data_IF_987247958724
#
_entry.id   IF_987247958724
#
_cell.length_a   1.000
_cell.length_b   1.000
_cell.length_c   1.000
_cell.angle_alpha   90.00
_cell.angle_beta   90.00
_cell.angle_gamma   90.00
#
_symmetry.space_group_name_H-M   'P 1'
#
loop_
_entity.id
_entity.type
_entity.pdbx_description
1 polymer ?
#
# COMPACT_ATOMS: atom_id res chain seq x y z
N UNK A 1 31.84 -23.80 -36.25
CA UNK A 1 30.94 -24.49 -35.36
C UNK A 1 31.37 -24.43 -34.18
N UNK A 2 32.00 -24.70 -33.07
CA UNK A 2 31.87 -23.88 -31.61
C UNK A 2 31.14 -22.84 -31.35
N UNK A 3 31.22 -21.71 -31.80
CA UNK A 3 30.26 -20.55 -31.43
C UNK A 3 28.98 -20.24 -31.77
N UNK A 4 28.97 -21.71 -32.61
CA UNK A 4 26.83 -21.71 -32.51
C UNK A 4 26.50 -22.52 -31.83
N UNK A 5 26.72 -23.81 -31.52
CA UNK A 5 26.57 -24.41 -30.41
C UNK A 5 26.73 -23.99 -29.15
N UNK A 6 27.63 -22.71 -28.78
CA UNK A 6 27.60 -22.36 -27.34
C UNK A 6 26.53 -20.82 -27.73
N UNK A 7 25.93 -20.15 -28.67
CA UNK A 7 24.72 -19.64 -29.17
C UNK A 7 23.62 -20.36 -28.80
N UNK A 8 23.33 -21.38 -29.31
CA UNK A 8 22.15 -22.70 -29.54
C UNK A 8 22.29 -22.75 -28.09
N UNK A 9 23.15 -23.13 -27.24
CA UNK A 9 23.10 -23.94 -26.36
C UNK A 9 22.43 -22.44 -24.99
N UNK A 10 22.97 -21.62 -25.24
CA UNK A 10 23.00 -20.06 -24.52
C UNK A 10 21.13 -19.87 -24.77
N UNK A 11 20.85 -19.65 -25.46
CA UNK A 11 19.12 -19.09 -26.66
C UNK A 11 18.48 -20.30 -25.82
N UNK A 12 18.98 -21.96 -25.73
CA UNK A 12 17.65 -22.88 -25.04
C UNK A 12 17.84 -22.83 -23.61
N UNK A 13 19.28 -22.48 -22.71
CA UNK A 13 18.82 -22.01 -21.31
C UNK A 13 18.47 -20.83 -20.81
N UNK A 14 18.26 -19.74 -21.40
CA UNK A 14 17.46 -18.89 -21.45
C UNK A 14 16.14 -19.03 -21.58
N UNK A 15 15.69 -19.87 -22.89
CA UNK A 15 14.45 -20.13 -22.62
C UNK A 15 13.57 -21.20 -21.81
N UNK A 16 14.75 -21.86 -21.18
CA UNK A 16 14.11 -23.22 -20.26
C UNK A 16 13.75 -22.25 -18.94
N UNK A 17 14.79 -21.48 -18.31
CA UNK A 17 14.76 -20.23 -16.90
C UNK A 17 13.48 -19.77 -17.11
N UNK A 18 13.35 -18.73 -18.11
CA UNK A 18 11.99 -18.15 -18.74
C UNK A 18 10.51 -19.23 -18.77
N UNK A 19 10.65 -20.02 -18.98
CA UNK A 19 8.77 -20.88 -18.79
C UNK A 19 9.04 -21.42 -17.43
N UNK A 20 10.19 -21.84 -17.00
CA UNK A 20 10.72 -22.11 -15.71
C UNK A 20 9.77 -21.43 -14.22
N UNK A 21 10.53 -20.02 -14.84
CA UNK A 21 10.40 -18.54 -14.18
C UNK A 21 8.63 -18.15 -14.09
N UNK A 22 7.91 -18.41 -15.23
CA UNK A 22 6.44 -18.31 -15.49
C UNK A 22 5.95 -18.58 -15.35
N UNK A 23 6.10 -19.99 -15.10
CA UNK A 23 5.22 -21.33 -14.22
C UNK A 23 5.61 -20.72 -12.60
N UNK A 24 6.23 -20.55 -11.70
CA UNK A 24 6.43 -20.29 -10.81
C UNK A 24 6.03 -19.02 -10.70
N UNK A 25 6.02 -17.88 -11.18
CA UNK A 25 5.15 -16.78 -11.33
C UNK A 25 3.16 -17.38 -11.03
N UNK A 26 3.60 -17.65 -12.20
CA UNK A 26 1.79 -18.79 -12.24
C UNK A 26 1.69 -19.21 -10.79
N UNK A 27 2.37 -19.56 -9.95
CA UNK A 27 2.21 -20.27 -9.39
C UNK A 27 1.86 -19.49 -7.61
N UNK A 28 2.56 -18.12 -7.97
CA UNK A 28 2.92 -16.96 -6.90
C UNK A 28 1.26 -16.26 -6.80
N UNK A 29 0.66 -16.47 -8.36
CA UNK A 29 -0.71 -15.73 -8.05
C UNK A 29 -1.52 -16.83 -7.92
N UNK A 30 -1.96 -17.99 -8.00
CA UNK A 30 -2.49 -19.26 -7.41
C UNK A 30 -2.11 -19.25 -6.05
N UNK A 31 -1.34 -18.92 -5.15
CA UNK A 31 -0.88 -18.99 -3.98
C UNK A 31 -1.74 -17.63 -3.30
N UNK A 32 -1.78 -16.27 -4.08
CA UNK A 32 -2.32 -15.17 -3.60
C UNK A 32 -3.62 -15.05 -3.10
N UNK A 33 -4.69 -15.78 -4.48
CA UNK A 33 -5.97 -16.12 -4.20
C UNK A 33 -6.45 -17.34 -3.24
N UNK A 34 -5.21 -18.37 -3.09
CA UNK A 34 -5.40 -19.04 -2.03
C UNK A 34 -4.85 -18.89 -0.74
N UNK A 35 -4.86 -18.05 -0.25
CA UNK A 35 -4.16 -17.38 1.04
C UNK A 35 -4.95 -17.90 2.11
N UNK A 36 -6.28 -17.50 1.90
CA UNK A 36 -7.29 -17.59 3.13
C UNK A 36 -7.91 -19.27 3.44
N UNK A 37 -7.16 -19.86 2.24
CA UNK A 37 -7.20 -21.43 2.48
C UNK A 37 -6.03 -21.96 3.63
N UNK A 38 -5.24 -21.64 3.55
CA UNK A 38 -4.14 -21.75 4.23
C UNK A 38 -4.23 -21.25 5.61
N UNK A 39 -4.93 -20.36 6.25
CA UNK A 39 -5.55 -19.53 7.18
C UNK A 39 -6.56 -20.80 7.85
N UNK A 40 -7.28 -20.98 6.66
CA UNK A 40 -8.39 -22.20 7.02
C UNK A 40 -8.04 -23.24 7.54
N UNK A 41 -6.89 -23.82 6.93
CA UNK A 41 -6.36 -25.40 6.95
C UNK A 41 -4.94 -25.14 8.18
N UNK A 42 -4.77 -23.98 8.81
CA UNK A 42 -4.10 -23.56 9.98
C UNK A 42 -4.79 -23.99 11.62
N UNK A 43 -6.21 -23.50 11.01
CA UNK A 43 -6.74 -23.37 11.78
C UNK A 43 -7.62 -25.07 12.32
N UNK A 44 -7.39 -25.75 11.39
CA UNK A 44 -7.19 -27.36 11.23
C UNK A 44 -6.74 -28.09 11.56
N UNK A 45 -5.17 -27.39 11.35
CA UNK A 45 -4.05 -28.67 11.71
C UNK A 45 -2.86 -27.89 12.39
N UNK A 46 -3.28 -27.57 14.28
CA UNK A 46 -2.46 -26.91 15.09
C UNK A 46 -0.98 -27.03 15.35
N UNK A 47 -0.88 -28.42 14.45
CA UNK A 47 0.68 -28.46 14.61
C UNK A 47 1.43 -28.06 13.61
N UNK A 48 0.86 -27.36 12.68
CA UNK A 48 1.69 -27.00 11.43
C UNK A 48 1.10 -25.01 11.42
N UNK A 49 0.23 -24.82 12.20
CA UNK A 49 -0.66 -23.78 12.25
C UNK A 49 0.61 -22.76 12.01
N UNK A 50 1.61 -22.57 12.48
CA UNK A 50 2.24 -21.00 12.44
C UNK A 50 2.79 -20.86 11.21
N UNK A 51 3.61 -21.98 10.33
CA UNK A 51 4.03 -22.16 8.76
C UNK A 51 2.73 -21.73 7.92
N UNK A 52 1.66 -22.71 8.38
CA UNK A 52 -0.06 -22.60 7.25
C UNK A 52 -0.21 -21.18 7.87
N UNK A 53 -0.19 -20.40 8.88
CA UNK A 53 -0.34 -18.67 8.93
C UNK A 53 0.62 -17.74 8.15
N UNK A 54 2.06 -18.06 8.31
CA UNK A 54 2.92 -17.81 7.41
C UNK A 54 2.43 -17.67 5.98
N UNK A 55 2.18 -18.89 5.74
CA UNK A 55 1.86 -19.01 4.00
C UNK A 55 0.28 -18.53 3.80
N UNK A 56 -0.57 -18.19 4.62
CA UNK A 56 -1.59 -17.27 4.42
C UNK A 56 -1.78 -15.71 4.50
N UNK A 57 -0.11 -15.43 4.73
CA UNK A 57 -0.05 -14.27 4.70
C UNK A 57 -0.02 -13.99 3.27
N UNK A 58 -0.76 -12.60 2.64
CA UNK A 58 -0.59 -12.08 1.32
C UNK A 58 0.90 -11.91 0.23
N UNK A 59 1.77 -10.90 2.55
CA UNK A 59 2.71 -10.21 1.84
C UNK A 59 3.78 -11.36 2.18
N UNK A 60 3.83 -12.57 2.30
CA UNK A 60 4.81 -13.29 2.45
C UNK A 60 4.91 -14.50 1.21
N UNK A 61 3.80 -14.13 0.27
CA UNK A 61 4.09 -14.84 -0.90
C UNK A 61 4.83 -14.68 -2.15
N UNK A 62 4.96 -13.39 -2.52
CA UNK A 62 5.92 -13.40 -3.67
C UNK A 62 7.71 -13.43 -2.82
N UNK A 63 7.72 -13.14 -2.00
CA UNK A 63 9.02 -13.19 -1.28
C UNK A 63 9.29 -14.74 -1.15
N UNK A 64 8.39 -15.46 -0.84
CA UNK A 64 8.45 -16.75 -0.87
C UNK A 64 8.76 -17.86 -2.00
N UNK A 65 7.82 -17.15 -2.88
CA UNK A 65 8.50 -17.78 -4.13
C UNK A 65 9.34 -17.42 -5.51
N UNK A 66 9.76 -16.63 -4.63
CA UNK A 66 11.21 -15.78 -5.25
C UNK A 66 12.38 -16.59 -4.85
N UNK A 67 12.26 -17.19 -3.84
CA UNK A 67 13.60 -18.15 -2.96
C UNK A 67 13.66 -19.16 -3.67
N UNK A 68 12.42 -19.65 -3.98
CA UNK A 68 12.11 -21.04 -5.10
C UNK A 68 12.74 -20.51 -6.02
N UNK A 69 12.07 -19.81 -7.18
CA UNK A 69 12.89 -19.47 -8.31
C UNK A 69 14.46 -19.19 -7.93
N UNK A 70 15.28 -18.90 -7.13
CA UNK A 70 16.48 -18.32 -6.53
C UNK A 70 16.96 -20.11 -6.64
N UNK A 71 16.58 -20.73 -6.10
CA UNK A 71 16.58 -22.60 -5.64
C UNK A 71 16.99 -23.00 -7.00
N UNK A 72 15.80 -22.87 -7.84
CA UNK A 72 15.67 -23.75 -8.80
C UNK A 72 16.48 -23.03 -10.02
N UNK A 73 16.57 -21.44 -10.07
CA UNK A 73 18.09 -21.45 -10.97
C UNK A 73 19.28 -22.05 -10.62
N UNK A 74 19.46 -21.71 -9.19
CA UNK A 74 20.95 -22.15 -8.89
C UNK A 74 21.07 -23.86 -9.22
N UNK A 75 19.71 -24.55 -9.12
CA UNK A 75 20.07 -26.18 -9.73
C UNK A 75 19.80 -26.10 -11.14
N UNK A 76 19.09 -25.42 -12.30
CA UNK A 76 19.42 -25.70 -13.64
C UNK A 76 20.42 -24.75 -14.41
N UNK A 77 20.99 -23.38 -13.39
CA UNK A 77 21.93 -22.44 -14.26
C UNK A 77 23.31 -22.56 -13.29
N UNK A 78 23.05 -23.53 -11.94
CA UNK A 78 24.46 -23.36 -11.57
C UNK A 78 24.28 -21.87 -9.97
N UNK A 79 24.83 -22.22 -9.34
CA UNK A 79 24.70 -21.48 -8.50
C UNK A 79 25.56 -19.75 -8.52
N UNK A 80 26.00 -19.74 -8.95
CA UNK A 80 26.81 -18.39 -9.56
C UNK A 80 25.79 -17.62 -10.16
N UNK A 81 25.52 -18.02 -11.23
CA UNK A 81 24.29 -17.60 -12.20
C UNK A 81 23.49 -16.97 -10.90
N UNK A 82 23.10 -17.65 -10.17
CA UNK A 82 21.39 -17.77 -9.24
C UNK A 82 22.03 -16.28 -8.60
N UNK A 83 23.13 -16.44 -8.18
CA UNK A 83 23.35 -15.10 -7.19
C UNK A 83 23.54 -13.98 -8.69
N UNK A 84 24.79 -14.01 -9.26
CA UNK A 84 24.68 -12.88 -10.56
C UNK A 84 23.06 -12.56 -10.47
N UNK A 85 22.20 -13.18 -11.38
CA UNK A 85 20.38 -12.68 -10.54
C UNK A 85 20.14 -12.26 -9.99
N UNK A 86 20.32 -12.45 -9.03
CA UNK A 86 20.04 -11.67 -7.30
C UNK A 86 20.76 -11.17 -7.08
N UNK A 87 21.67 -10.44 -6.94
CA UNK A 87 22.34 -9.28 -7.13
C UNK A 87 22.44 -8.15 -8.31
N UNK A 88 21.77 -8.82 -8.98
CA UNK A 88 21.88 -7.73 -10.61
C UNK A 88 20.42 -7.15 -10.39
N UNK A 89 19.41 -7.41 -9.13
CA UNK A 89 17.90 -6.86 -9.44
C UNK A 89 18.33 -5.29 -8.51
N UNK A 90 17.34 -4.93 -8.41
CA UNK A 90 17.22 -3.92 -7.36
C UNK A 90 16.43 -3.41 -5.80
N UNK A 91 16.85 -3.36 -5.06
CA UNK A 91 16.01 -3.84 -3.98
C UNK A 91 16.39 -2.21 -3.54
N UNK A 92 16.64 -0.92 -3.82
CA UNK A 92 16.35 -0.12 -3.17
C UNK A 92 14.41 0.62 -2.66
N UNK A 93 14.14 0.66 -3.45
CA UNK A 93 12.44 0.82 -3.43
C UNK A 93 12.01 -0.37 -2.14
N UNK A 94 11.99 -1.84 -2.29
CA UNK A 94 11.27 -2.05 -1.22
C UNK A 94 12.13 -2.39 0.22
N UNK A 95 13.43 -1.36 0.51
CA UNK A 95 14.07 -1.43 1.47
C UNK A 95 13.16 0.04 1.76
N UNK A 96 13.24 0.71 1.18
CA UNK A 96 12.74 2.44 1.40
C UNK A 96 11.54 2.43 1.45
N UNK A 97 10.10 1.68 1.41
CA UNK A 97 9.16 1.08 1.69
C UNK A 97 9.20 0.67 3.42
N UNK A 98 9.61 -0.56 2.93
CA UNK A 98 9.62 -1.20 4.56
C UNK A 98 10.51 -0.08 5.76
N UNK A 99 11.78 0.39 5.51
CA UNK A 99 12.00 1.91 6.74
C UNK A 99 10.67 3.05 6.48
N UNK A 100 10.44 3.97 5.30
CA UNK A 100 9.17 4.45 5.90
C UNK A 100 8.01 4.53 6.43
N UNK A 101 7.92 2.97 6.01
CA UNK A 101 6.76 2.59 6.64
C UNK A 101 6.35 2.60 8.66
N UNK A 102 7.47 1.66 8.93
CA UNK A 102 8.32 1.90 10.39
C UNK A 102 8.30 3.37 10.83
N UNK A 103 8.74 4.41 10.26
CA UNK A 103 9.22 5.48 10.79
C UNK A 103 8.22 6.24 11.03
N UNK A 104 7.25 6.10 9.56
CA UNK A 104 5.83 7.28 9.58
C UNK A 104 5.05 7.18 10.73
N UNK A 105 4.64 5.06 10.75
CA UNK A 105 3.61 4.68 11.73
C UNK A 105 4.14 4.73 12.81
N UNK A 106 5.26 5.44 13.68
CA UNK A 106 5.64 5.29 14.96
C UNK A 106 4.61 6.62 15.56
N UNK A 107 4.30 5.78 17.25
CA UNK A 107 3.44 7.02 17.55
C UNK A 107 3.65 8.43 17.72
N UNK A 108 4.93 9.01 18.18
CA UNK A 108 5.33 10.40 17.87
C UNK A 108 4.81 11.15 16.79
N UNK A 109 4.79 10.35 15.85
CA UNK A 109 4.66 10.95 14.65
C UNK A 109 2.72 10.92 14.17
N UNK A 110 2.28 10.05 14.66
CA UNK A 110 0.90 10.07 14.39
C UNK A 110 -0.16 10.77 15.65
N UNK A 111 0.82 10.92 17.00
CA UNK A 111 0.22 11.43 17.74
C UNK A 111 0.39 12.91 17.52
N UNK A 112 1.70 13.99 16.64
CA UNK A 112 1.68 15.06 16.14
C UNK A 112 0.73 15.24 15.07
N UNK A 113 0.31 14.43 14.47
CA UNK A 113 -0.68 14.45 13.29
C UNK A 113 -2.02 14.67 13.51
N UNK A 114 -2.46 13.62 14.60
CA UNK A 114 -3.60 13.78 15.63
C UNK A 114 -3.70 15.32 16.15
N UNK A 115 -3.03 15.65 16.81
CA UNK A 115 -2.71 17.09 17.39
C UNK A 115 -3.30 18.15 16.45
N UNK A 116 -2.45 18.04 14.89
CA UNK A 116 -2.22 18.91 14.32
C UNK A 116 -4.25 18.64 13.89
N UNK A 117 -4.54 18.14 13.13
CA UNK A 117 -6.28 17.84 12.58
C UNK A 117 -7.26 18.13 13.31
N UNK A 118 -6.88 17.54 14.92
CA UNK A 118 -7.96 18.41 16.05
C UNK A 118 -8.41 19.77 15.97
N UNK A 119 -6.91 20.70 16.15
CA UNK A 119 -6.60 21.96 15.91
C UNK A 119 -7.31 22.89 15.17
N UNK A 120 -6.94 21.94 13.45
CA UNK A 120 -8.09 22.16 12.44
C UNK A 120 -9.05 21.91 12.83
N UNK A 121 -9.57 21.06 13.23
CA UNK A 121 -10.90 21.34 13.01
C UNK A 121 -11.76 21.98 14.20
N UNK A 122 -11.30 22.20 15.00
CA UNK A 122 -11.69 23.13 16.04
C UNK A 122 -12.02 24.47 15.51
N UNK A 123 -11.19 24.95 14.32
CA UNK A 123 -11.02 26.48 13.91
C UNK A 123 -12.12 26.40 12.96
N UNK A 124 -12.62 25.34 12.16
CA UNK A 124 -13.58 25.12 11.29
C UNK A 124 -14.99 25.70 11.65
N UNK A 125 -15.52 26.44 10.56
CA UNK A 125 -17.40 27.16 10.79
C UNK A 125 -18.06 25.76 10.61
N UNK A 126 -17.85 24.45 11.32
CA UNK A 126 -18.63 23.44 11.11
C UNK A 126 -18.57 22.52 12.63
N UNK A 127 -19.56 21.53 12.72
CA UNK A 127 -19.50 20.80 14.08
C UNK A 127 -18.39 19.68 13.83
N UNK A 128 -17.79 20.44 15.35
CA UNK A 128 -16.44 19.10 15.54
C UNK A 128 -16.51 18.03 14.56
N UNK A 129 -17.53 17.25 15.06
CA UNK A 129 -17.76 15.55 14.34
C UNK A 129 -17.69 15.36 12.78
N UNK A 130 -18.49 16.43 12.23
CA UNK A 130 -18.42 16.37 10.75
C UNK A 130 -17.25 16.91 10.15
N UNK A 131 -16.30 18.08 10.86
CA UNK A 131 -15.01 18.78 10.58
C UNK A 131 -13.95 17.08 10.70
N UNK A 132 -14.08 16.23 11.69
CA UNK A 132 -13.38 15.01 11.88
C UNK A 132 -13.64 14.47 11.16
N UNK A 133 -14.86 13.91 10.18
CA UNK A 133 -14.76 12.83 9.44
C UNK A 133 -14.78 13.33 7.75
N UNK A 134 -14.72 14.58 7.72
CA UNK A 134 -14.30 15.19 6.70
C UNK A 134 -13.05 15.21 6.43
N UNK A 135 -12.13 15.84 7.56
CA UNK A 135 -10.70 15.64 7.60
C UNK A 135 -9.91 14.64 7.62
N UNK A 136 -10.87 13.33 8.15
CA UNK A 136 -9.78 11.98 8.23
C UNK A 136 -10.37 11.07 6.73
N UNK A 137 -11.58 11.60 6.17
CA UNK A 137 -11.46 11.74 4.65
C UNK A 137 -10.92 11.76 3.53
N UNK A 138 -10.48 13.54 3.71
CA UNK A 138 -9.93 14.39 2.96
C UNK A 138 -8.23 14.37 3.11
N UNK A 139 -8.47 15.10 4.51
CA UNK A 139 -7.10 15.75 4.06
C UNK A 139 -5.77 14.54 4.98
N UNK A 140 -6.39 13.84 5.62
CA UNK A 140 -5.59 12.85 6.11
C UNK A 140 -5.28 11.81 5.02
N UNK A 141 -5.93 11.43 4.16
CA UNK A 141 -5.49 10.58 2.71
C UNK A 141 -4.34 11.55 1.89
N UNK A 142 -4.46 12.43 1.74
CA UNK A 142 -3.98 13.85 0.86
C UNK A 142 -2.62 13.76 1.82
N UNK A 143 -2.08 13.62 3.08
CA UNK A 143 -1.31 14.02 3.61
C UNK A 143 -0.38 12.57 3.87
N UNK A 144 -0.98 11.52 3.35
CA UNK A 144 -0.77 10.07 3.23
C UNK A 144 0.49 10.40 2.13
N UNK A 145 0.49 11.23 1.25
CA UNK A 145 1.29 11.68 0.67
C UNK A 145 2.69 11.76 1.22
N UNK A 146 2.64 12.60 2.31
CA UNK A 146 3.97 12.86 3.21
C UNK A 146 4.63 11.84 3.84
N UNK A 147 3.52 11.07 4.41
CA UNK A 147 3.97 10.27 5.34
C UNK A 147 4.09 8.74 4.73
N UNK A 148 2.96 7.96 4.47
CA UNK A 148 2.85 6.45 3.53
C UNK A 148 1.15 6.36 3.60
N UNK A 149 0.84 5.59 2.84
CA UNK A 149 -0.62 5.14 2.35
C UNK A 149 -0.56 3.83 3.82
N UNK A 150 -0.25 3.10 4.59
CA UNK A 150 -0.31 2.35 5.59
C UNK A 150 -1.03 3.21 7.06
N UNK A 151 0.01 4.54 7.26
CA UNK A 151 0.15 5.59 8.37
C UNK A 151 -1.25 6.22 8.06
N UNK A 152 -1.41 6.77 7.18
CA UNK A 152 -2.38 7.43 6.83
C UNK A 152 -3.98 6.59 6.75
N UNK A 153 -3.89 5.42 6.70
CA UNK A 153 -4.88 4.33 6.66
C UNK A 153 -5.25 4.22 7.97
N UNK A 154 -4.11 3.82 8.92
CA UNK A 154 -4.62 3.70 10.65
C UNK A 154 -4.74 5.47 11.21
N UNK A 155 -4.20 6.26 10.77
CA UNK A 155 -4.74 7.85 11.30
C UNK A 155 -6.31 8.40 10.85
N UNK A 156 -6.79 7.92 9.86
CA UNK A 156 -8.02 7.95 8.98
C UNK A 156 -8.74 6.73 9.81
N UNK A 157 -8.63 5.60 9.97
CA UNK A 157 -9.65 4.42 10.70
C UNK A 157 -9.41 4.74 11.88
N UNK A 158 -8.42 5.34 12.71
CA UNK A 158 -8.66 5.42 14.53
C UNK A 158 -9.29 6.67 14.75
N UNK A 159 -9.31 7.96 13.67
CA UNK A 159 -10.09 8.85 13.69
C UNK A 159 -11.45 8.88 13.31
N UNK A 160 -12.01 8.10 12.67
CA UNK A 160 -13.34 8.10 11.60
C UNK A 160 -13.64 7.32 12.91
N UNK A 161 -13.54 6.00 13.20
CA UNK A 161 -14.12 4.73 13.93
C UNK A 161 -14.74 5.53 15.00
N UNK A 162 -14.62 6.15 16.12
CA UNK A 162 -15.54 6.97 16.87
C UNK A 162 -16.42 7.39 16.16
N UNK A 163 -16.67 8.46 15.00
CA UNK A 163 -17.73 8.94 14.29
C UNK A 163 -18.59 8.10 13.35
N UNK A 164 -18.04 6.90 12.64
CA UNK A 164 -19.02 6.41 11.79
C UNK A 164 -19.17 4.98 12.38
N UNK A 165 -17.82 4.45 12.73
CA UNK A 165 -18.24 2.93 12.78
C UNK A 165 -18.53 2.23 14.23
N UNK A 166 -20.12 3.02 14.72
CA UNK A 166 -20.54 2.61 15.78
C UNK A 166 -21.77 2.29 15.49
N UNK A 167 -22.63 1.54 16.62
CA UNK A 167 -23.94 1.60 16.71
C UNK A 167 -24.83 2.85 16.18
N UNK A 168 -25.98 2.69 15.31
CA UNK A 168 -26.66 3.86 15.04
C UNK A 168 -26.91 4.27 14.12
N UNK A 169 -25.25 4.23 13.30
CA UNK A 169 -25.46 4.31 12.30
C UNK A 169 -25.95 3.25 10.72
N UNK A 170 -26.56 3.84 9.54
CA UNK A 170 -26.76 2.52 8.94
C UNK A 170 -25.60 2.20 8.11
N UNK A 171 -25.64 0.56 8.10
CA UNK A 171 -24.77 -0.22 7.35
C UNK A 171 -24.63 0.60 6.12
N UNK A 172 -24.98 0.60 5.37
CA UNK A 172 -24.62 1.03 4.07
C UNK A 172 -23.88 2.31 3.94
N UNK A 173 -24.08 3.26 4.79
CA UNK A 173 -23.37 4.26 4.90
C UNK A 173 -21.67 4.24 5.72
N UNK A 174 -21.63 2.64 6.35
CA UNK A 174 -20.69 2.64 7.01
C UNK A 174 -19.78 1.84 6.09
N UNK A 175 -20.23 1.06 4.89
CA UNK A 175 -19.63 0.50 3.77
C UNK A 175 -19.19 1.88 2.33
N UNK A 176 -20.36 3.01 2.67
CA UNK A 176 -19.89 4.03 1.40
C UNK A 176 -18.77 4.61 2.01
N UNK A 177 -18.78 4.91 3.35
CA UNK A 177 -17.51 5.51 4.38
C UNK A 177 -16.06 5.16 3.87
N UNK A 178 -16.10 3.77 4.00
CA UNK A 178 -14.96 2.99 4.44
C UNK A 178 -14.61 2.38 3.18
N UNK A 179 -15.73 2.83 1.83
CA UNK A 179 -15.02 2.40 0.19
C UNK A 179 -14.34 3.97 0.09
N UNK A 180 -14.76 4.93 0.66
CA UNK A 180 -13.83 6.39 0.28
C UNK A 180 -12.94 6.36 0.81
N UNK A 181 -12.48 6.14 2.36
CA UNK A 181 -11.36 5.97 3.27
C UNK A 181 -10.73 5.18 1.55
N UNK A 182 -11.19 3.97 1.42
CA UNK A 182 -9.58 3.29 0.83
C UNK A 182 -9.61 3.99 -0.76
N UNK A 183 -10.50 4.33 -1.28
CA UNK A 183 -9.71 4.43 -2.67
C UNK A 183 -9.40 6.40 -2.71
N UNK A 184 -9.91 6.88 -1.25
CA UNK A 184 -8.93 8.12 -0.93
C UNK A 184 -7.82 7.85 -0.32
N UNK A 185 -7.29 7.12 0.43
CA UNK A 185 -5.99 6.80 0.90
C UNK A 185 -5.14 6.14 -0.52
N UNK A 186 -5.74 4.96 -1.47
CA UNK A 186 -5.03 4.62 -2.47
C UNK A 186 -4.59 5.69 -3.49
N UNK A 187 -5.46 6.65 -3.75
CA UNK A 187 -5.36 7.92 -4.81
C UNK A 187 -4.66 9.30 -4.26
N UNK A 188 -4.92 9.25 -3.02
CA UNK A 188 -4.16 10.57 -2.18
C UNK A 188 -2.81 10.31 -1.97
N UNK A 189 -2.25 8.70 -1.77
CA UNK A 189 -0.50 8.40 -1.97
C UNK A 189 0.27 9.49 -3.11
N UNK A 190 -0.68 9.73 -4.54
CA UNK A 190 -0.07 10.10 -5.79
C UNK A 190 0.47 11.73 -5.87
N UNK A 191 0.48 12.49 -4.91
CA UNK A 191 1.06 13.67 -4.50
C UNK A 191 2.17 13.91 -4.44
N UNK A 192 3.26 12.94 -3.91
CA UNK A 192 4.46 12.65 -4.13
C UNK A 192 4.87 11.50 -4.75
N UNK A 193 6.55 11.29 -5.23
CA UNK A 193 6.93 10.20 -5.94
C UNK A 193 7.07 8.87 -4.83
N UNK A 194 7.05 9.41 -3.61
CA UNK A 194 7.55 8.17 -2.33
C UNK A 194 6.69 7.17 -1.61
N UNK A 195 5.70 8.31 -1.60
CA UNK A 195 4.22 7.50 -0.49
C UNK A 195 3.62 6.63 -0.77
N UNK A 196 3.02 6.53 -2.48
CA UNK A 196 2.16 5.37 -2.72
C UNK A 196 3.43 3.93 -3.70
N UNK A 197 3.08 2.90 -2.93
CA UNK A 197 4.11 2.03 -3.68
C UNK A 197 3.69 1.79 -4.72
N UNK A 198 2.88 1.55 -5.48
CA UNK A 198 2.20 1.76 -7.25
C UNK A 198 3.31 2.63 -7.95
N UNK A 199 3.02 4.37 -6.76
CA UNK A 199 4.21 5.06 -7.36
C UNK A 199 5.43 4.71 -7.78
N UNK A 200 6.15 4.46 -6.35
CA UNK A 200 7.21 4.15 -6.55
C UNK A 200 7.67 3.07 -7.09
N UNK A 201 7.29 1.99 -7.19
CA UNK A 201 7.80 0.82 -8.33
C UNK A 201 8.05 1.76 -9.92
N UNK A 202 7.54 2.66 -10.10
CA UNK A 202 7.72 2.89 -11.58
C UNK A 202 8.26 4.58 -11.58
N UNK A 203 8.48 5.12 -9.88
CA UNK A 203 9.42 6.78 -9.83
C UNK A 203 10.48 6.66 -10.69
N UNK A 204 11.37 5.35 -10.19
CA UNK A 204 12.85 5.77 -10.54
C UNK A 204 12.96 5.03 -12.36
N UNK A 205 12.42 4.18 -12.26
CA UNK A 205 12.17 3.66 -13.44
C UNK A 205 11.77 4.40 -15.07
N UNK A 206 10.87 5.74 -14.56
CA UNK A 206 10.44 6.23 -15.62
C UNK A 206 10.92 7.63 -15.23
N UNK A 207 11.86 8.19 -14.16
CA UNK A 207 12.16 9.36 -13.33
C UNK A 207 10.89 10.44 -13.15
N UNK A 208 10.48 10.11 -12.74
CA UNK A 208 8.78 10.65 -12.26
C UNK A 208 9.40 10.89 -10.74
N UNK A 209 9.97 12.57 -10.77
CA UNK A 209 10.19 12.98 -9.30
C UNK A 209 8.74 13.29 -8.77
N UNK A 210 8.80 14.07 -7.55
CA UNK A 210 7.12 14.64 -6.57
C UNK A 210 6.82 15.79 -7.98
N UNK A 211 7.37 16.79 -7.91
CA UNK A 211 6.84 18.06 -8.87
C UNK A 211 6.05 17.03 -10.40
N UNK A 212 6.18 16.09 -10.98
CA UNK A 212 5.49 15.63 -11.71
C UNK A 212 4.70 14.52 -11.29
N UNK A 213 4.48 14.36 -10.14
CA UNK A 213 3.25 13.63 -9.79
C UNK A 213 2.49 14.67 -9.54
N UNK A 214 3.30 15.55 -8.67
CA UNK A 214 2.02 16.56 -7.87
C UNK A 214 1.14 17.73 -9.10
N UNK A 215 1.98 17.64 -10.79
CA UNK A 215 1.59 18.39 -12.35
C UNK A 215 0.33 17.35 -12.77
N UNK A 216 0.78 15.77 -12.85
CA UNK A 216 -0.02 14.91 -13.55
C UNK A 216 -1.12 14.20 -12.73
N UNK A 217 -0.80 14.19 -11.51
CA UNK A 217 -1.68 13.24 -10.39
C UNK A 217 -2.08 13.66 -9.48
N UNK A 218 -1.47 14.15 -9.22
CA UNK A 218 -1.49 15.02 -7.22
C UNK A 218 -2.95 15.85 -7.15
N UNK A 219 -3.11 16.85 -8.23
CA UNK A 219 -4.04 17.50 -8.50
C UNK A 219 -5.79 16.97 -8.31
N UNK A 220 -5.47 16.15 -9.55
CA UNK A 220 -6.84 15.25 -9.92
C UNK A 220 -6.92 14.63 -8.62
N UNK A 221 -6.08 13.71 -8.05
CA UNK A 221 -6.90 13.05 -6.67
C UNK A 221 -6.54 13.63 -6.12
N UNK A 222 -6.14 15.37 -5.50
CA UNK A 222 -7.15 15.73 -4.70
C UNK A 222 -8.53 16.56 -4.86
N UNK A 223 -9.04 16.36 -5.95
CA UNK A 223 -10.30 16.71 -6.26
C UNK A 223 -11.10 15.54 -6.40
N UNK A 224 -10.67 14.42 -6.99
CA UNK A 224 -11.32 13.49 -6.66
C UNK A 224 -11.75 13.03 -5.13
N UNK A 225 -10.94 12.99 -3.60
CA UNK A 225 -10.71 12.97 -2.59
C UNK A 225 -11.68 14.18 -1.80
N UNK A 226 -11.43 15.32 -2.29
CA UNK A 226 -13.03 16.64 -1.84
C UNK A 226 -14.02 15.86 -1.97
N UNK A 227 -14.06 15.74 -3.39
CA UNK A 227 -15.44 15.47 -4.04
C UNK A 227 -16.40 14.06 -3.29
N UNK A 228 -15.34 12.70 -2.82
CA UNK A 228 -15.85 11.57 -2.60
C UNK A 228 -16.15 11.91 -0.86
N UNK A 229 -15.11 12.27 -0.13
CA UNK A 229 -15.55 13.09 1.61
C UNK A 229 -16.26 13.77 1.27
N UNK A 230 -16.89 14.74 0.69
CA UNK A 230 -17.64 15.72 0.99
C UNK A 230 -19.04 15.17 0.04
N UNK A 231 -19.31 14.43 -0.27
CA UNK A 231 -20.32 13.65 -0.82
C UNK A 231 -21.05 12.38 0.08
N UNK A 232 -19.88 11.50 1.03
CA UNK A 232 -19.90 10.92 2.04
C UNK A 232 -20.53 11.24 3.08
N UNK A 233 -19.75 12.65 3.50
CA UNK A 233 -19.81 13.36 4.92
C UNK A 233 -21.07 14.29 5.07
N UNK A 234 -21.28 14.65 3.44
CA UNK A 234 -23.44 14.93 3.65
C UNK A 234 -24.28 13.91 3.96
N UNK A 235 -24.18 12.96 3.22
CA UNK A 235 -24.36 11.68 3.77
C UNK A 235 -24.97 11.36 5.39
N UNK A 236 -23.33 11.44 5.81
CA UNK A 236 -23.16 10.95 7.47
C UNK A 236 -24.00 11.98 8.05
N UNK A 237 -24.12 13.45 7.50
CA UNK A 237 -24.41 14.55 8.69
C UNK A 237 -25.57 14.38 9.08
N UNK A 238 -26.27 14.11 9.22
CA UNK A 238 -28.08 13.60 10.17
C UNK A 238 -27.49 12.28 11.25
N UNK A 239 -26.33 11.84 10.89
CA UNK A 239 -26.17 10.81 11.89
C UNK A 239 -25.03 11.05 13.13
N UNK A 240 -24.09 12.52 12.64
CA UNK A 240 -22.99 13.03 13.44
C UNK A 240 -23.67 14.02 14.41
N UNK A 241 -24.62 13.67 15.28
CA UNK A 241 -25.50 13.92 16.74
C UNK A 241 -24.10 14.26 17.44
N UNK A 242 -24.10 15.45 18.19
CA UNK A 242 -23.56 15.64 19.83
C UNK A 242 -23.61 14.68 20.94
N UNK A 243 -23.07 13.10 20.67
CA UNK A 243 -23.55 12.31 21.61
C UNK A 243 -21.73 11.98 21.78
N UNK A 244 -20.46 12.41 21.21
CA UNK A 244 -19.63 12.24 21.46
C UNK A 244 -18.63 12.82 22.54
N UNK A 245 -19.19 13.29 23.56
CA UNK A 245 -19.23 13.59 24.81
C UNK A 245 -18.72 12.19 25.45
N UNK A 246 -19.45 11.01 25.45
CA UNK A 246 -19.47 9.42 25.94
C UNK A 246 -18.21 8.61 25.59
N UNK A 247 -17.49 8.74 25.28
CA UNK A 247 -16.35 8.12 24.97
C UNK A 247 -15.15 8.12 26.15
N UNK A 248 -16.03 7.92 27.38
CA UNK A 248 -14.53 7.73 28.35
C UNK A 248 -14.05 6.80 28.38
N UNK A 249 -12.61 7.35 28.48
CA UNK A 249 -11.60 6.18 28.27
C UNK A 249 -11.84 5.32 28.97
N UNK A 250 -11.85 3.67 28.85
CA UNK A 250 -11.76 2.27 29.49
C UNK A 250 -11.33 3.20 30.81
N UNK A 251 -12.35 2.76 31.35
CA UNK A 251 -11.82 3.27 33.71
C UNK A 251 -10.80 1.57 33.94
N UNK A 252 -9.38 2.61 34.09
CA UNK A 252 -8.59 1.78 34.23
C UNK A 252 -7.44 1.01 33.15
N UNK A 253 -7.84 1.89 31.80
CA UNK A 253 -6.26 2.16 31.06
C UNK A 253 -5.34 3.17 31.51
N UNK A 254 -4.36 3.43 32.12
CA UNK A 254 -3.48 4.32 32.69
C UNK A 254 -3.38 5.30 31.21
N UNK A 255 -3.45 6.56 31.46
CA UNK A 255 -3.25 7.81 30.64
C UNK A 255 -1.71 7.51 29.91
N UNK A 256 -1.46 7.33 28.57
CA UNK A 256 -0.22 6.84 27.81
C UNK A 256 0.88 8.39 28.05
N UNK A 257 1.46 8.49 28.33
CA UNK A 257 2.62 9.86 28.75
C UNK A 257 2.49 10.34 27.46
N UNK A 258 2.29 11.95 27.91
CA UNK A 258 2.14 12.82 26.42
C UNK A 258 3.70 12.43 25.77
N UNK A 259 3.26 12.50 24.23
CA UNK A 259 4.57 12.53 23.60
C UNK A 259 5.37 13.77 23.60
N UNK A 260 6.52 14.35 24.25
CA UNK A 260 7.06 15.35 24.42
C UNK A 260 7.51 16.13 22.83
N UNK A 261 7.25 17.17 22.65
CA UNK A 261 7.58 17.79 20.83
C UNK A 261 8.59 17.23 20.50
N UNK A 262 9.74 17.49 21.53
CA UNK A 262 11.30 16.76 20.98
C UNK A 262 11.32 15.63 20.51
N UNK A 263 10.82 14.88 20.78
CA UNK A 263 10.53 13.32 20.61
C UNK A 263 9.83 13.39 19.02
N UNK A 264 8.72 13.91 18.85
CA UNK A 264 8.03 13.80 17.85
C UNK A 264 8.75 14.67 16.43
N UNK A 265 9.42 15.89 16.64
CA UNK A 265 10.58 16.19 15.95
C UNK A 265 11.69 15.52 15.60
N UNK A 266 12.45 14.89 16.39
CA UNK A 266 13.84 13.62 15.90
C UNK A 266 12.41 12.77 15.54
N UNK A 267 11.44 12.31 15.15
CA UNK A 267 11.16 11.27 13.56
C UNK A 267 10.51 11.69 13.01
N UNK A 268 10.12 13.38 13.08
CA UNK A 268 10.03 13.65 11.71
C UNK A 268 10.90 14.20 11.12
N UNK A 269 12.34 14.62 11.65
CA UNK A 269 13.49 14.72 10.97
C UNK A 269 14.43 13.54 10.17
N UNK A 270 13.73 12.87 11.00
CA UNK A 270 14.77 11.21 10.56
C UNK A 270 13.83 10.71 9.59
N UNK A 271 12.14 10.60 9.12
CA UNK A 271 11.53 10.51 8.45
C UNK A 271 11.59 11.39 6.94
N UNK A 272 12.05 12.90 7.25
CA UNK A 272 12.47 13.43 6.00
C UNK A 272 13.78 13.16 5.81
N UNK A 273 14.64 12.99 6.56
CA UNK A 273 16.39 12.24 6.20
C UNK A 273 16.28 11.19 5.32
N UNK A 274 15.68 10.38 6.01
CA UNK A 274 14.91 8.90 4.91
C UNK A 274 14.35 9.37 3.56
N UNK A 275 13.40 10.03 3.17
CA UNK A 275 12.81 10.73 2.20
C UNK A 275 14.35 11.52 1.11
N UNK A 276 14.75 12.07 2.04
CA UNK A 276 15.79 13.07 1.22
C UNK A 276 17.30 12.23 0.61
N UNK A 277 17.14 10.72 1.05
CA UNK A 277 18.13 9.92 1.28
C UNK A 277 17.47 8.53 0.34
N UNK A 278 16.42 8.35 -0.48
CA UNK A 278 15.63 7.54 -0.86
C UNK A 278 16.65 6.78 -2.21
N UNK A 279 17.54 8.01 -2.92
CA UNK A 279 18.08 6.94 -4.12
C UNK A 279 19.81 6.26 -3.54
N UNK A 280 19.80 6.82 -1.94
CA UNK A 280 21.17 6.25 -1.16
C UNK A 280 20.90 4.93 -0.29
N UNK A 281 20.20 3.62 -0.63
CA UNK A 281 19.95 2.71 0.44
C UNK A 281 21.12 2.57 1.29
N UNK A 282 22.33 2.63 1.49
CA UNK A 282 23.25 2.19 2.44
C UNK A 282 23.17 3.87 3.32
N UNK A 283 22.97 4.94 3.33
CA UNK A 283 22.79 5.78 4.04
C UNK A 283 21.37 5.80 4.80
N UNK A 284 20.44 6.08 4.27
CA UNK A 284 18.78 5.96 4.72
C UNK A 284 18.42 4.71 5.39
N UNK A 285 19.70 3.45 5.05
CA UNK A 285 19.49 2.28 6.41
C UNK A 285 20.15 2.54 7.37
N UNK A 286 21.24 3.26 7.07
CA UNK A 286 21.99 3.62 8.09
C UNK A 286 21.34 4.65 9.47
N UNK A 287 20.67 5.52 9.22
CA UNK A 287 19.82 5.98 9.21
C UNK A 287 18.64 5.28 10.29
N UNK A 288 18.38 4.51 9.83
CA UNK A 288 17.12 3.80 10.39
C UNK A 288 17.56 2.79 11.29
N UNK A 289 18.72 2.09 11.27
CA UNK A 289 19.17 1.52 12.32
C UNK A 289 19.64 2.44 13.65
N UNK A 290 19.84 3.98 13.07
CA UNK A 290 20.37 4.76 14.26
C UNK A 290 19.44 5.01 15.21
N UNK A 291 18.14 5.06 14.65
CA UNK A 291 16.45 5.70 14.23
C UNK A 291 16.22 4.49 15.38
N UNK A 292 16.33 3.33 15.09
CA UNK A 292 15.47 2.06 16.57
C UNK A 292 16.03 2.03 17.51
N UNK A 293 17.75 2.41 17.47
CA UNK A 293 18.07 3.04 18.69
C UNK A 293 17.85 3.65 19.67
N UNK A 294 17.52 4.77 18.91
CA UNK A 294 16.62 6.42 19.27
C UNK A 294 15.70 5.63 19.83
N UNK A 295 14.60 4.56 19.00
CA UNK A 295 13.48 4.55 19.84
C UNK A 295 13.14 3.58 20.82
N UNK A 296 14.47 2.83 21.17
CA UNK A 296 14.90 2.02 22.16
C UNK A 296 15.09 2.57 23.49
N UNK A 297 16.21 3.78 23.40
CA UNK A 297 16.24 4.84 24.02
C UNK A 297 15.62 5.83 24.88
N UNK A 298 14.34 5.83 24.57
CA UNK A 298 13.21 6.70 24.56
C UNK A 298 12.00 6.01 24.60
N UNK A 299 12.12 4.59 25.21
CA UNK A 299 10.92 3.95 24.77
C UNK A 299 9.87 4.15 25.47
N UNK A 300 9.23 5.05 26.63
CA UNK A 300 8.45 5.65 27.50
C UNK A 300 7.21 6.33 26.16
N UNK A 301 8.11 6.92 25.13
CA UNK A 301 7.38 7.59 24.47
C UNK A 301 6.81 7.09 23.15
N UNK A 302 7.72 5.60 23.22
CA UNK A 302 7.41 4.85 21.93
C UNK A 302 5.68 3.71 22.41
N UNK A 303 5.35 3.45 21.10
CA UNK A 303 4.37 2.13 20.94
C UNK A 303 5.38 1.51 20.15
N UNK A 304 5.65 -0.27 19.98
CA UNK A 304 6.03 -1.11 19.38
C UNK A 304 5.57 -0.45 17.71
N UNK A 305 7.03 -0.73 17.25
CA UNK A 305 7.10 -0.27 16.54
C UNK A 305 6.70 -1.31 15.36
N UNK A 306 5.85 -1.42 13.88
CA UNK A 306 5.41 -1.82 13.23
C UNK A 306 6.52 -2.77 12.28
N UNK A 307 7.68 -3.45 12.77
CA UNK A 307 9.08 -4.01 11.66
C UNK A 307 8.12 -5.18 11.71
N UNK A 308 7.03 -5.92 11.59
CA UNK A 308 6.79 -7.00 11.08
C UNK A 308 5.99 -6.79 9.81
N UNK A 309 5.31 -6.21 10.02
CA UNK A 309 4.36 -5.39 8.95
C UNK A 309 5.33 -4.66 8.03
N UNK A 310 5.99 -4.14 8.21
CA UNK A 310 7.01 -3.22 7.50
C UNK A 310 7.92 -4.06 6.69
N UNK A 311 8.74 -5.47 7.48
CA UNK A 311 9.12 -6.16 6.58
C UNK A 311 8.70 -7.21 6.02
N UNK A 312 7.65 -7.36 6.29
CA UNK A 312 6.51 -8.13 5.55
C UNK A 312 5.94 -7.25 3.95
N UNK A 313 6.04 -6.44 3.95
CA UNK A 313 5.65 -5.31 2.71
C UNK A 313 7.08 -5.42 1.84
N UNK A 314 8.57 -5.24 3.04
CA UNK A 314 9.55 -5.45 2.10
C UNK A 314 9.91 -6.87 1.10
N UNK A 315 9.49 -7.50 2.11
CA UNK A 315 9.84 -9.30 1.27
C UNK A 315 8.80 -9.39 0.27
N UNK A 316 7.38 -9.05 0.40
CA UNK A 316 6.74 -9.06 -0.75
C UNK A 316 6.84 -8.13 -2.50
N UNK A 317 7.76 -7.22 -1.91
CA UNK A 317 8.12 -5.90 -3.05
C UNK A 317 9.27 -6.50 -3.46
N UNK A 318 10.36 -6.97 -2.84
CA UNK A 318 11.89 -7.58 -2.87
C UNK A 318 11.25 -8.81 -4.04
N UNK A 319 10.63 -9.55 -3.07
CA UNK A 319 10.25 -11.05 -3.96
C UNK A 319 9.40 -10.17 -5.78
N UNK A 320 8.86 -9.65 -5.33
CA UNK A 320 8.33 -8.74 -6.86
C UNK A 320 9.53 -8.31 -7.74
N UNK A 321 10.26 -7.87 -6.97
CA UNK A 321 11.33 -7.28 -7.76
C UNK A 321 11.99 -8.95 -8.55
N UNK A 322 12.60 -9.71 -7.68
CA UNK A 322 12.85 -11.05 -8.41
C UNK A 322 12.29 -12.03 -9.24
N UNK A 323 11.39 -12.09 -9.09
CA UNK A 323 10.17 -12.99 -9.81
C UNK A 323 9.83 -12.29 -11.57
N UNK A 324 9.07 -11.03 -11.20
CA UNK A 324 9.09 -10.11 -12.36
C UNK A 324 10.33 -9.42 -12.99
N UNK A 325 11.21 -10.13 -12.89
CA UNK A 325 12.62 -9.31 -13.45
C UNK A 325 12.46 -10.68 -14.53
N UNK A 326 12.27 -11.63 -14.58
CA UNK A 326 12.05 -12.72 -15.63
C UNK A 326 10.97 -12.64 -16.78
N UNK A 327 9.85 -12.08 -16.58
CA UNK A 327 8.21 -12.26 -16.88
C UNK A 327 8.25 -11.26 -18.34
N UNK A 328 9.03 -10.45 -18.49
CA UNK A 328 8.99 -8.99 -19.45
C UNK A 328 9.03 -9.90 -20.74
N UNK A 329 9.39 -10.98 -21.41
CA UNK A 329 9.41 -11.69 -22.47
C UNK A 329 7.91 -11.59 -23.26
N UNK A 330 7.34 -12.59 -22.41
CA UNK A 330 5.74 -12.55 -22.31
C UNK A 330 4.79 -11.18 -22.01
N UNK A 331 5.07 -10.44 -21.32
CA UNK A 331 4.48 -9.59 -20.79
C UNK A 331 4.41 -8.33 -21.85
N UNK A 332 5.46 -8.56 -22.02
CA UNK A 332 5.87 -7.16 -23.45
C UNK A 332 4.62 -6.83 -25.05
N UNK A 333 4.81 -8.27 -25.12
CA UNK A 333 3.98 -8.35 -26.55
C UNK A 333 2.69 -7.63 -26.03
N UNK A 334 2.01 -8.56 -24.80
CA UNK A 334 0.61 -8.51 -24.74
C UNK A 334 0.48 -6.79 -24.18
N UNK A 335 1.28 -6.16 -23.09
CA UNK A 335 0.81 -4.78 -22.47
C UNK A 335 1.18 -3.89 -23.61
N UNK A 336 2.12 -3.67 -24.61
CA UNK A 336 2.94 -3.15 -26.17
C UNK A 336 1.26 -3.24 -26.66
N UNK A 337 0.35 -4.27 -26.82
CA UNK A 337 -0.78 -4.19 -28.08
C UNK A 337 -1.93 -3.33 -27.51
N UNK A 338 -1.80 -3.15 -26.08
CA UNK A 338 -3.28 -2.55 -25.28
C UNK A 338 -3.11 -1.11 -25.61
N UNK A 339 -4.58 -0.94 -26.00
CA UNK A 339 -4.62 0.90 -26.69
C UNK A 339 -4.75 1.34 -25.28
N UNK A 340 -3.88 2.21 -24.61
CA UNK A 340 -4.04 3.20 -23.39
C UNK A 340 -5.07 3.49 -22.73
N UNK A 341 -6.72 3.41 -23.05
CA UNK A 341 -7.73 3.49 -22.13
C UNK A 341 -7.96 2.07 -21.92
N UNK A 342 -7.81 0.78 -22.82
CA UNK A 342 -7.62 -0.36 -22.42
C UNK A 342 -6.61 -0.32 -21.57
N UNK A 343 -5.92 -0.15 -21.05
CA UNK A 343 -4.67 -0.24 -19.78
C UNK A 343 -5.49 0.36 -18.70
N UNK A 344 -5.99 1.58 -18.51
CA UNK A 344 -6.35 2.27 -18.11
C UNK A 344 -7.11 0.88 -17.15
N UNK A 345 -8.60 0.78 -17.78
CA UNK A 345 -9.56 -0.30 -17.32
C UNK A 345 -9.29 -1.61 -16.74
N UNK A 346 -8.13 -1.98 -17.96
CA UNK A 346 -7.48 -3.56 -17.56
C UNK A 346 -6.32 -3.03 -15.94
N UNK A 347 -5.95 -2.12 -15.78
CA UNK A 347 -5.14 -1.96 -14.46
C UNK A 347 -6.10 -1.63 -13.00
N UNK A 348 -7.51 -0.70 -13.52
CA UNK A 348 -8.30 -0.49 -12.72
C UNK A 348 -9.13 -1.41 -12.29
N UNK A 349 -9.60 -2.81 -13.19
CA UNK A 349 -10.70 -3.81 -13.04
C UNK A 349 -9.14 -5.06 -12.24
N UNK A 350 -8.36 -5.37 -13.18
CA UNK A 350 -7.17 -6.11 -12.15
C UNK A 350 -6.81 -5.77 -10.77
N UNK A 351 -6.52 -4.40 -10.27
CA UNK A 351 -6.51 -4.22 -8.95
C UNK A 351 -7.74 -4.42 -8.02
N UNK A 352 -8.64 -4.63 -8.54
CA UNK A 352 -9.56 -5.27 -8.08
C UNK A 352 -9.59 -6.39 -6.78
N UNK A 353 -8.40 -7.38 -7.51
CA UNK A 353 -8.24 -9.09 -7.19
C UNK A 353 -7.27 -8.88 -7.00
N UNK A 354 -5.72 -8.29 -7.32
CA UNK A 354 -4.73 -8.30 -7.37
C UNK A 354 -3.64 -6.46 -6.82
N UNK A 355 -3.29 -6.55 -6.12
CA UNK A 355 -2.37 -5.60 -5.53
C UNK A 355 -1.69 -4.67 -6.62
N UNK A 356 -2.01 -3.19 -6.21
CA UNK A 356 -1.73 -2.48 -7.07
C UNK A 356 0.08 -1.97 -7.68
N UNK A 357 0.49 -2.16 -6.80
CA UNK A 357 2.30 -2.25 -6.83
C UNK A 357 2.76 -3.48 -7.14
N UNK A 358 1.89 -4.63 -7.64
CA UNK A 358 2.50 -5.03 -8.00
C UNK A 358 2.04 -5.14 -9.73
N UNK A 359 1.18 -4.55 -10.20
CA UNK A 359 0.48 -4.19 -11.46
C UNK A 359 1.45 -2.88 -12.01
N UNK A 360 1.62 -2.00 -11.20
CA UNK A 360 2.41 -1.18 -11.55
C UNK A 360 4.04 -1.27 -11.81
N UNK A 361 4.60 -2.46 -11.06
CA UNK A 361 6.15 -2.91 -11.17
C UNK A 361 5.75 -3.58 -12.01
N UNK A 362 4.69 -4.54 -12.03
CA UNK A 362 4.95 -5.24 -13.76
C UNK A 362 4.93 -4.77 -15.39
N UNK A 363 4.28 -3.80 -15.10
CA UNK A 363 4.62 -2.56 -16.68
C UNK A 363 5.54 -1.64 -16.56
N UNK A 364 6.40 -1.32 -14.99
CA UNK A 364 7.83 -0.95 -15.38
C UNK A 364 8.52 -1.65 -16.32
N UNK A 365 8.55 -2.90 -15.90
CA UNK A 365 9.21 -3.38 -17.12
C UNK A 365 9.35 -3.62 -18.90
N UNK A 366 7.63 -3.17 -19.12
CA UNK A 366 7.64 -3.12 -20.53
C UNK A 366 8.06 -1.90 -21.03
N UNK A 367 9.33 -2.12 -21.82
CA UNK A 367 10.43 -0.88 -22.50
C UNK A 367 9.52 -0.35 -23.74
N UNK A 368 9.71 0.95 -23.57
CA UNK A 368 9.34 1.42 -24.97
C UNK A 368 7.48 2.20 -24.69
N UNK A 369 6.72 2.05 -23.79
CA UNK A 369 5.66 2.48 -23.42
C UNK A 369 5.38 3.74 -23.61
N UNK A 370 4.46 4.42 -24.49
CA UNK A 370 4.34 6.13 -24.55
C UNK A 370 4.13 6.75 -23.50
N UNK A 371 4.24 8.10 -22.99
CA UNK A 371 3.80 8.64 -21.74
C UNK A 371 2.36 8.20 -21.32
N UNK A 372 1.37 8.67 -22.37
CA UNK A 372 -0.07 8.72 -22.11
C UNK A 372 -0.28 6.82 -21.62
N UNK A 373 0.68 5.48 -22.11
CA UNK A 373 0.37 4.35 -21.69
C UNK A 373 0.85 4.50 -20.40
N UNK A 374 2.14 4.99 -19.79
CA UNK A 374 2.73 4.69 -18.41
C UNK A 374 1.94 5.60 -17.48
N UNK A 375 1.21 6.72 -17.97
CA UNK A 375 -0.14 7.57 -16.95
C UNK A 375 -1.27 6.56 -16.82
N UNK A 376 -1.98 6.24 -17.73
CA UNK A 376 -3.04 4.98 -17.90
C UNK A 376 -3.24 3.92 -16.79
N UNK A 377 -2.08 3.43 -17.01
CA UNK A 377 -1.62 2.07 -16.13
C UNK A 377 -1.91 2.55 -14.74
N UNK A 378 -0.46 3.63 -14.48
CA UNK A 378 -0.60 3.68 -12.96
C UNK A 378 -1.67 4.42 -12.30
N UNK A 379 -3.13 5.39 -13.24
CA UNK A 379 -4.24 6.07 -13.04
C UNK A 379 -4.85 4.85 -12.85
N UNK A 380 -4.89 4.08 -13.62
CA UNK A 380 -5.93 2.82 -13.31
C UNK A 380 -5.47 1.87 -12.18
N UNK A 381 -4.88 1.68 -11.94
CA UNK A 381 -4.26 1.10 -10.71
C UNK A 381 -4.50 1.49 -9.34
N UNK A 382 -4.12 2.60 -9.01
CA UNK A 382 -4.17 3.84 -7.94
C UNK A 382 -5.66 4.13 -7.95
N UNK A 383 -6.34 3.93 -8.70
CA UNK A 383 -7.82 4.42 -8.81
C UNK A 383 -8.55 3.19 -8.41
N UNK A 384 -8.12 1.77 -8.55
CA UNK A 384 -8.91 0.48 -8.34
C UNK A 384 -8.50 0.00 -7.26
N UNK A 385 -7.23 0.93 -6.39
CA UNK A 385 -6.67 0.29 -5.29
C UNK A 385 -7.49 0.34 -3.98
N UNK A 386 -8.86 0.93 -4.17
CA UNK A 386 -9.87 1.03 -3.15
C UNK A 386 -11.01 -0.30 -3.02
N UNK A 387 -11.10 -0.69 -4.45
CA UNK A 387 -12.44 -1.66 -4.54
C UNK A 387 -12.30 -2.83 -3.64
N UNK A 388 -10.90 -3.75 -3.01
CA UNK A 388 -11.12 -4.85 -2.46
C UNK A 388 -10.17 -4.57 -1.23
N UNK A 389 -10.21 -5.81 -0.04
CA UNK A 389 -9.19 -5.60 1.14
C UNK A 389 -8.04 -5.67 0.39
N UNK A 390 -7.47 -7.23 -0.75
CA UNK A 390 -6.60 -7.23 -1.24
C UNK A 390 -5.63 -5.89 -2.51
N UNK A 391 -6.60 -5.13 -2.69
CA UNK A 391 -6.56 -4.45 -3.89
C UNK A 391 -5.15 -3.26 -3.34
N UNK A 392 -4.67 -3.34 -2.25
CA UNK A 392 -4.01 -2.24 -1.76
C UNK A 392 -3.48 -3.03 -0.26
N UNK A 393 -2.01 -2.66 -0.12
CA UNK A 393 -1.67 -3.01 1.73
C UNK A 393 -2.19 -2.47 2.49
N UNK A 394 -2.71 -0.98 2.56
CA UNK A 394 -3.25 -0.56 3.51
C UNK A 394 -4.39 -1.05 4.06
N UNK A 395 -5.44 -1.57 3.21
CA UNK A 395 -6.47 -2.18 3.21
C UNK A 395 -6.86 -3.43 4.15
N UNK A 396 -6.21 -4.36 4.33
CA UNK A 396 -6.31 -5.27 5.53
C UNK A 396 -6.24 -4.30 7.08
N UNK A 397 -5.37 -3.18 7.17
CA UNK A 397 -5.41 -2.62 8.19
C UNK A 397 -6.41 -1.61 8.30
N UNK A 398 -7.01 -1.44 7.27
CA UNK A 398 -8.05 -0.48 7.94
C UNK A 398 -9.26 -1.43 7.95
N UNK A 399 -9.60 -2.58 7.30
CA UNK A 399 -10.52 -3.46 7.80
C UNK A 399 -10.37 -4.14 9.39
N UNK A 400 -8.79 -4.41 9.70
CA UNK A 400 -8.66 -4.84 10.76
C UNK A 400 -9.32 -3.81 12.13
N UNK A 401 -8.93 -2.81 12.03
CA UNK A 401 -9.21 -1.41 13.04
C UNK A 401 -10.81 -1.46 13.16
N UNK A 402 -11.69 -1.25 11.82
CA UNK A 402 -12.79 -0.93 11.30
C UNK A 402 -13.90 -1.84 12.09
N UNK A 403 -13.45 -3.07 11.70
CA UNK A 403 -14.58 -4.52 11.56
C UNK A 403 -15.56 -4.04 12.87
N UNK A 404 -15.06 -3.84 13.98
CA UNK A 404 -15.84 -4.12 14.94
C UNK A 404 -17.43 -2.88 15.29
N UNK A 405 -17.58 -2.55 13.98
CA UNK A 405 -18.26 -1.06 13.89
C UNK A 405 -19.26 -1.23 13.22
N UNK A 406 -19.18 -2.76 12.17
CA UNK A 406 -19.85 -3.60 11.35
C UNK A 406 -20.57 -4.41 12.05
N UNK A 407 -21.96 -4.93 11.60
CA UNK A 407 -23.04 -6.25 11.87
C UNK A 407 -22.21 -6.93 12.20
N UNK A 408 -21.78 -8.15 13.02
CA UNK A 408 -21.55 -9.41 13.46
C UNK A 408 -19.53 -9.01 13.33
N UNK A 409 -19.26 -7.57 13.37
CA UNK A 409 -18.22 -7.36 13.84
C UNK A 409 -17.16 -7.98 12.45
N UNK A 410 -17.92 -7.61 11.26
CA UNK A 410 -17.41 -8.39 10.03
C UNK A 410 -18.28 -7.02 8.98
N UNK A 411 -16.54 -7.52 7.52
CA UNK A 411 -17.05 -6.92 6.99
C UNK A 411 -17.02 -7.59 5.59
N UNK A 412 -18.30 -7.59 5.15
CA UNK A 412 -18.47 -8.24 3.75
C UNK A 412 -17.57 -7.65 2.65
N UNK A 413 -17.33 -8.64 1.98
CA UNK A 413 -16.47 -8.53 0.44
C UNK A 413 -17.56 -7.15 -0.31
N UNK A 414 -18.50 -7.56 -0.64
CA UNK A 414 -19.69 -7.48 -1.84
C UNK A 414 -20.39 -6.10 -1.25
N UNK A 415 -20.30 -5.76 0.16
CA UNK A 415 -20.28 -4.31 1.09
C UNK A 415 -19.36 -3.36 0.59
N UNK A 416 -18.02 -4.07 0.89
CA UNK A 416 -16.98 -3.57 0.35
C UNK A 416 -16.90 -2.83 -1.24
N UNK A 417 -16.87 -3.88 -1.96
CA UNK A 417 -17.26 -3.64 -3.32
C UNK A 417 -17.84 -2.03 -3.20
N UNK A 418 -19.20 -2.34 -3.30
CA UNK A 418 -20.17 -1.71 -3.40
C UNK A 418 -20.21 -0.54 -3.14
N UNK A 419 -19.52 -0.58 -1.96
CA UNK A 419 -19.78 1.06 -1.11
C UNK A 419 -18.35 1.47 -1.97
N UNK A 420 -17.40 0.84 -2.37
CA UNK A 420 -16.18 1.82 -3.18
C UNK A 420 -16.27 1.72 -4.81
N UNK A 421 -17.38 1.28 -5.22
CA UNK A 421 -17.73 1.51 -6.66
C UNK A 421 -18.15 3.24 -7.41
N UNK A 422 -18.72 4.22 -6.60
CA UNK A 422 -18.60 5.31 -6.74
C UNK A 422 -17.75 5.76 -6.42
N UNK A 423 -16.89 6.37 -5.31
CA UNK A 423 -15.95 6.90 -5.08
C UNK A 423 -14.60 6.49 -6.09
N UNK A 424 -15.06 5.37 -6.66
CA UNK A 424 -13.83 4.98 -7.43
C UNK A 424 -14.00 5.27 -8.83
N UNK A 425 -15.26 5.50 -9.53
CA UNK A 425 -15.84 5.83 -10.38
C UNK A 425 -15.21 7.65 -10.82
N UNK A 426 -15.46 8.26 -9.22
CA UNK A 426 -14.96 9.83 -9.31
C UNK A 426 -13.61 10.22 -9.51
N UNK A 427 -12.78 9.12 -8.22
CA UNK A 427 -11.67 8.93 -8.69
C UNK A 427 -10.87 8.54 -10.11
N UNK A 428 -11.84 7.55 -11.34
CA UNK A 428 -11.14 7.21 -12.31
C UNK A 428 -11.86 8.54 -13.60
N UNK A 429 -13.20 9.35 -13.25
CA UNK A 429 -13.35 10.25 -14.02
C UNK A 429 -12.10 11.38 -13.68
N UNK A 430 -11.93 11.93 -12.64
CA UNK A 430 -10.45 12.24 -12.62
C UNK A 430 -9.44 12.34 -13.07
N UNK A 431 -9.22 11.41 -13.06
CA UNK A 431 -7.99 11.37 -14.22
C UNK A 431 -7.99 10.84 -15.59
N UNK A 432 -9.14 10.79 -15.90
CA UNK A 432 -9.63 10.24 -17.36
C UNK A 432 -9.77 12.01 -17.96
N UNK A 433 -10.72 12.77 -17.28
CA UNK A 433 -11.25 13.78 -17.93
C UNK A 433 -10.40 15.34 -17.72
N UNK A 434 -10.04 15.14 -16.51
CA UNK A 434 -8.38 16.28 -15.97
C UNK A 434 -7.49 15.91 -16.46
#
# INVERSE_FOLDING_TARGET
MHRAASSVHKETHLTTIQIISAIIFGLALIHTFAAKSFETLASRHPRHAGLLHLLGEVEVVFGFWAFILIIVMAFVSGGDAAIEYAESRQYTEPLFVFVVMVVAASRPVLDAVQRLLKGVARIMPLRTELALVWLGLALVPLTGSMITEPAAMTLAALMLAPQIFRPGIPEWLKYGALGVLFVNVSIGGTLTSYAAPPVLMVATTWNWDSAYMASHFGWKAAIAVVVNATGVSILLRKYLHSNTSDIKPKAGEAEAPKVPLAVSLVHMIVLAGVVMLAHHPVLFFGLFLFFLGFVQAYERYQSPLILKEGLLVGFFLGGLVVLGGMQQWWLQPIVSSLKPLALFFGALGLTAITDNAALTYLGSLIVGMTEEAKYMLVAGAVAGGGLTVIANAPNPAGVSLLRRGFKDESIGAVGLLAGALLPTAVAALAFLAL
#
